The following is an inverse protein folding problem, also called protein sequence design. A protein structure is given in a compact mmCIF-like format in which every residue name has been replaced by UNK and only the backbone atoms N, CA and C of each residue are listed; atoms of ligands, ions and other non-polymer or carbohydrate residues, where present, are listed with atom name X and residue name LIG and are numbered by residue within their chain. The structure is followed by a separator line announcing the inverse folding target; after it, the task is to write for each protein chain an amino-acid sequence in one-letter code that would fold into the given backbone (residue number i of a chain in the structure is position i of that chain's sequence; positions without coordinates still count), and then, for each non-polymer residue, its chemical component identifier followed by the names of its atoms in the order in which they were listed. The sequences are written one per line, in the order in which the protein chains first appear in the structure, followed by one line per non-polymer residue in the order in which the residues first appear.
data_IF_714127514384
#
_entry.id   IF_714127514384
#
_cell.length_a   1.000
_cell.length_b   1.000
_cell.length_c   1.000
_cell.angle_alpha   90.00
_cell.angle_beta   90.00
_cell.angle_gamma   90.00
#
_symmetry.space_group_name_H-M   'P 1'
#
loop_
_entity.id
_entity.type
_entity.pdbx_description
1 polymer ?
#
# COMPACT_ATOMS: atom_id res chain seq x y z
N UNK A 1 15.51 3.25 20.19
CA UNK A 1 15.39 3.17 19.09
C UNK A 1 16.05 3.99 17.86
N UNK A 2 16.79 4.49 17.18
CA UNK A 2 16.49 5.65 16.39
C UNK A 2 17.52 6.93 17.32
N UNK A 3 18.50 6.50 17.97
CA UNK A 3 19.24 7.51 18.50
C UNK A 3 20.99 6.69 18.42
N UNK A 4 21.65 7.68 17.27
CA UNK A 4 22.99 7.01 16.86
C UNK A 4 23.92 7.36 18.64
N UNK A 5 24.47 6.16 18.83
CA UNK A 5 25.87 6.71 19.67
C UNK A 5 26.64 7.74 19.12
N UNK A 6 27.07 8.23 20.95
CA UNK A 6 28.03 9.11 20.75
C UNK A 6 29.22 8.79 19.95
N UNK A 7 29.82 9.97 19.01
CA UNK A 7 30.71 9.70 18.31
C UNK A 7 32.46 8.94 19.45
N UNK A 8 32.09 9.45 20.31
CA UNK A 8 33.44 9.85 21.49
C UNK A 8 33.27 7.95 21.83
N UNK A 9 32.00 7.10 22.23
CA UNK A 9 32.35 5.92 22.41
C UNK A 9 32.03 4.81 21.20
N UNK A 10 31.38 5.66 19.79
CA UNK A 10 31.65 4.77 18.86
C UNK A 10 31.98 5.61 17.67
N UNK A 11 32.84 5.62 17.28
CA UNK A 11 33.37 6.34 16.18
C UNK A 11 32.43 5.91 14.76
N UNK A 12 32.23 4.62 14.60
CA UNK A 12 31.29 3.75 13.03
C UNK A 12 30.20 3.50 13.55
N UNK A 13 28.94 3.55 13.42
CA UNK A 13 27.66 3.22 13.90
C UNK A 13 27.11 2.55 12.32
N UNK A 14 26.28 1.74 12.18
CA UNK A 14 25.56 1.63 10.95
C UNK A 14 25.07 2.48 10.47
N UNK A 15 24.77 3.26 10.86
CA UNK A 15 24.31 4.65 10.30
C UNK A 15 25.42 5.44 9.50
N UNK A 16 26.27 6.05 10.87
CA UNK A 16 27.47 6.41 9.64
C UNK A 16 28.43 6.14 8.92
N UNK A 17 28.55 4.70 8.77
CA UNK A 17 28.74 3.61 7.70
C UNK A 17 28.16 3.89 6.08
N UNK A 18 26.80 4.51 6.56
CA UNK A 18 26.13 4.11 5.20
C UNK A 18 26.02 6.02 4.89
N UNK A 19 26.50 6.97 5.78
CA UNK A 19 26.35 8.21 5.45
C UNK A 19 27.27 8.55 4.27
N UNK A 20 28.47 7.75 5.29
CA UNK A 20 30.19 7.75 4.57
C UNK A 20 29.90 7.52 3.31
N UNK A 21 29.26 6.13 3.35
CA UNK A 21 29.18 5.37 1.84
C UNK A 21 28.87 6.10 0.93
N UNK A 22 27.40 7.26 1.22
CA UNK A 22 27.10 8.05 0.31
C UNK A 22 27.72 9.08 0.01
N UNK A 23 28.68 9.66 1.07
CA UNK A 23 29.36 10.69 0.78
C UNK A 23 30.52 10.36 -0.14
N UNK A 24 31.37 9.17 -0.36
CA UNK A 24 32.01 9.01 -1.24
C UNK A 24 31.78 8.58 -2.45
N UNK A 25 30.34 8.20 -2.86
CA UNK A 25 29.52 8.27 -3.90
C UNK A 25 29.29 9.33 -4.65
N UNK A 26 29.07 10.62 -4.01
CA UNK A 26 28.66 12.18 -4.56
C UNK A 26 30.02 12.38 -4.30
N UNK A 27 31.26 12.43 -4.08
CA UNK A 27 32.65 12.66 -4.08
C UNK A 27 32.78 12.17 -5.23
N UNK A 28 32.19 11.06 -5.99
CA UNK A 28 33.06 10.44 -7.15
C UNK A 28 34.41 9.36 -6.52
N UNK A 29 34.34 9.29 -5.52
CA UNK A 29 35.29 8.78 -5.04
C UNK A 29 35.11 7.09 -4.69
N UNK A 30 34.14 6.61 -5.05
CA UNK A 30 33.54 5.24 -5.84
C UNK A 30 32.51 5.28 -6.47
N UNK A 31 32.96 4.54 -7.54
CA UNK A 31 32.13 4.10 -9.08
C UNK A 31 31.45 2.73 -8.33
N UNK A 32 30.52 2.64 -8.50
CA UNK A 32 29.19 1.32 -8.15
C UNK A 32 28.66 0.90 -9.96
N UNK A 33 29.13 1.56 -10.71
CA UNK A 33 28.63 1.40 -12.17
C UNK A 33 28.68 -0.04 -12.78
N UNK A 34 30.45 -0.27 -12.56
CA UNK A 34 30.58 -1.61 -12.94
C UNK A 34 30.00 -2.87 -11.97
N UNK A 35 29.52 -2.59 -10.95
CA UNK A 35 29.06 -3.48 -9.93
C UNK A 35 27.06 -3.97 -10.57
N UNK A 36 26.76 -2.75 -11.50
CA UNK A 36 25.23 -2.85 -11.91
C UNK A 36 25.66 -3.74 -12.89
N UNK A 37 24.90 -5.05 -13.22
CA UNK A 37 24.66 -5.98 -14.23
C UNK A 37 23.91 -6.22 -14.81
N UNK A 38 22.53 -5.62 -14.13
CA UNK A 38 21.18 -5.49 -15.02
C UNK A 38 19.94 -4.23 -14.77
N UNK A 39 19.73 -3.88 -15.44
CA UNK A 39 18.40 -2.80 -15.40
C UNK A 39 17.10 -3.19 -15.51
N UNK A 40 16.15 -3.22 -14.92
CA UNK A 40 14.79 -3.47 -15.26
C UNK A 40 13.85 -2.32 -14.45
N UNK A 41 12.79 -2.28 -15.42
CA UNK A 41 11.65 -1.35 -15.08
C UNK A 41 10.63 -1.99 -13.56
N UNK A 42 10.30 -1.49 -12.86
CA UNK A 42 9.88 -1.50 -11.85
C UNK A 42 8.25 -2.66 -12.08
N UNK A 43 8.03 -2.09 -13.26
CA UNK A 43 6.68 -2.98 -13.44
C UNK A 43 6.98 -4.61 -14.11
N UNK A 44 8.24 -4.90 -14.10
CA UNK A 44 8.86 -5.99 -14.35
C UNK A 44 9.70 -6.80 -13.19
N UNK A 45 9.34 -6.40 -11.90
CA UNK A 45 9.62 -6.69 -10.90
C UNK A 45 9.12 -8.16 -10.52
N UNK A 46 8.50 -8.72 -10.37
CA UNK A 46 7.57 -10.13 -9.84
C UNK A 46 8.42 -11.14 -10.85
N UNK A 47 9.03 -10.53 -12.07
CA UNK A 47 9.25 -11.69 -12.78
C UNK A 47 10.94 -11.79 -12.80
N UNK A 48 11.52 -10.64 -12.38
CA UNK A 48 12.94 -10.55 -12.06
C UNK A 48 12.83 -10.86 -10.71
N UNK A 49 12.64 -10.87 -9.79
CA UNK A 49 12.09 -11.94 -8.82
C UNK A 49 12.65 -13.88 -9.16
N UNK A 50 11.30 -13.51 -9.74
CA UNK A 50 11.55 -15.35 -9.54
C UNK A 50 12.75 -15.80 -11.07
N UNK A 51 13.16 -14.33 -11.65
CA UNK A 51 14.22 -15.32 -12.33
C UNK A 51 15.58 -15.30 -11.38
N UNK A 52 15.55 -14.36 -10.52
CA UNK A 52 16.24 -14.67 -9.36
C UNK A 52 16.68 -15.49 -8.63
N UNK A 53 15.67 -15.97 -8.37
CA UNK A 53 15.23 -17.54 -7.20
C UNK A 53 15.54 -18.93 -8.18
N UNK A 54 15.03 -18.83 -9.73
CA UNK A 54 15.14 -19.75 -9.91
C UNK A 54 16.70 -19.70 -11.03
N UNK A 55 17.79 -18.84 -10.63
CA UNK A 55 18.86 -19.09 -10.99
C UNK A 55 19.20 -18.77 -12.52
N UNK A 56 17.96 -18.15 -13.67
CA UNK A 56 18.25 -17.92 -14.81
C UNK A 56 18.23 -16.65 -15.53
N UNK A 57 18.74 -15.47 -14.34
CA UNK A 57 19.38 -14.83 -14.68
C UNK A 57 21.16 -14.34 -14.46
N UNK A 58 21.50 -14.17 -15.74
CA UNK A 58 23.24 -14.76 -15.96
C UNK A 58 23.50 -13.42 -14.97
N UNK A 59 24.84 -13.92 -13.94
CA UNK A 59 25.80 -13.61 -13.67
C UNK A 59 25.14 -12.04 -12.81
N UNK A 60 24.07 -12.21 -11.63
CA UNK A 60 23.57 -10.96 -11.44
C UNK A 60 24.21 -10.47 -9.99
N UNK A 61 25.02 -9.95 -10.05
CA UNK A 61 25.52 -8.80 -8.91
C UNK A 61 24.69 -7.54 -8.28
N UNK A 62 24.93 -7.17 -8.85
CA UNK A 62 23.82 -5.94 -8.46
C UNK A 62 22.44 -6.06 -9.66
N UNK A 63 21.11 -5.70 -9.48
CA UNK A 63 20.21 -5.59 -10.17
C UNK A 63 19.37 -4.55 -9.66
N UNK A 64 19.03 -3.42 -10.68
CA UNK A 64 18.46 -2.57 -10.51
C UNK A 64 16.75 -2.32 -10.65
N UNK A 65 15.89 -2.18 -10.17
CA UNK A 65 14.55 -1.49 -10.59
C UNK A 65 14.44 -0.47 -10.36
N UNK A 66 13.89 0.19 -11.89
CA UNK A 66 14.38 1.80 -12.23
C UNK A 66 12.73 1.70 -12.01
N UNK A 67 12.60 3.46 -11.24
CA UNK A 67 11.08 3.51 -11.45
C UNK A 67 10.59 4.83 -12.33
N UNK A 68 9.58 5.23 -12.72
CA UNK A 68 9.46 6.18 -14.11
C UNK A 68 9.79 7.74 -13.08
N UNK A 69 10.17 8.29 -14.07
CA UNK A 69 10.83 10.10 -13.60
C UNK A 69 9.01 10.21 -12.71
N UNK A 70 7.79 10.12 -13.15
CA UNK A 70 7.10 10.59 -13.16
C UNK A 70 5.88 9.40 -13.17
N UNK A 71 6.01 8.73 -12.03
CA UNK A 71 4.52 7.36 -11.68
C UNK A 71 3.55 8.05 -11.53
N UNK A 72 2.79 7.19 -12.16
CA UNK A 72 0.94 7.35 -12.22
C UNK A 72 0.59 7.01 -10.84
N UNK A 73 0.28 8.06 -9.70
CA UNK A 73 -0.29 8.03 -8.43
C UNK A 73 -1.36 7.11 -8.39
N UNK A 74 -1.78 6.43 -8.67
CA UNK A 74 -3.77 6.02 -8.66
C UNK A 74 -3.64 5.88 -7.12
N UNK A 75 -4.68 6.68 -6.82
CA UNK A 75 -5.38 6.92 -5.23
C UNK A 75 -6.59 6.39 -5.38
N UNK A 76 -7.05 5.68 -6.15
CA UNK A 76 -8.13 5.09 -6.13
C UNK A 76 -7.81 3.60 -7.64
N UNK A 77 -8.73 2.25 -7.01
CA UNK A 77 -8.46 1.34 -7.86
C UNK A 77 -9.13 0.29 -7.75
N UNK A 78 -9.62 0.15 -8.88
CA UNK A 78 -10.57 -1.05 -9.39
C UNK A 78 -9.82 -1.97 -9.39
N UNK A 79 -10.38 -3.37 -8.21
CA UNK A 79 -9.70 -4.56 -8.48
C UNK A 79 -10.06 -5.50 -9.47
N UNK A 80 -9.58 -5.53 -10.30
CA UNK A 80 -9.59 -6.55 -11.18
C UNK A 80 -9.87 -7.94 -10.85
N UNK A 81 -11.30 -8.86 -11.22
CA UNK A 81 -11.35 -9.73 -10.38
C UNK A 81 -11.05 -10.15 -8.48
N UNK A 82 -12.12 -9.46 -7.84
CA UNK A 82 -12.77 -10.04 -6.50
C UNK A 82 -12.76 -11.60 -6.90
N UNK A 83 -12.22 -12.63 -6.51
CA UNK A 83 -12.88 -13.97 -6.02
C UNK A 83 -14.31 -14.51 -5.55
N UNK A 84 -14.61 -12.90 -5.09
CA UNK A 84 -16.32 -12.51 -4.78
C UNK A 84 -17.16 -12.45 -5.57
N UNK A 85 -17.80 -13.47 -6.06
CA UNK A 85 -18.84 -13.59 -7.11
C UNK A 85 -19.73 -12.04 -6.62
N UNK A 86 -19.43 -10.73 -7.39
CA UNK A 86 -20.62 -9.64 -7.05
C UNK A 86 -22.18 -9.92 -6.88
N UNK A 87 -22.49 -9.89 -5.61
CA UNK A 87 -24.45 -10.22 -5.40
C UNK A 87 -24.56 -8.73 -6.35
N UNK A 88 -25.74 -9.49 -6.57
CA UNK A 88 -26.76 -8.56 -7.34
C UNK A 88 -27.12 -7.55 -7.29
N UNK A 89 -26.53 -6.06 -7.76
CA UNK A 89 -26.76 -4.92 -6.56
C UNK A 89 -28.25 -4.25 -6.66
N UNK A 90 -29.36 -5.09 -6.63
CA UNK A 90 -30.54 -4.85 -6.94
C UNK A 90 -31.06 -4.32 -5.81
N UNK A 91 -30.94 -4.78 -4.41
CA UNK A 91 -31.30 -4.32 -3.31
C UNK A 91 -30.08 -4.13 -1.99
N UNK A 92 -29.43 -4.10 -2.25
CA UNK A 92 -28.02 -4.08 -0.76
C UNK A 92 -27.84 -2.85 -1.53
N UNK A 93 -27.69 -1.85 -0.05
CA UNK A 93 -26.72 -1.02 0.20
C UNK A 93 -25.27 -0.56 -0.36
N UNK A 94 -25.34 0.16 -0.79
CA UNK A 94 -23.41 0.44 -1.26
C UNK A 94 -22.29 1.11 -0.17
N UNK A 95 -22.20 0.03 0.57
CA UNK A 95 -21.22 0.32 1.69
C UNK A 95 -19.89 1.31 1.86
N UNK A 96 -19.03 2.06 1.78
CA UNK A 96 -17.55 2.85 2.33
C UNK A 96 -17.21 2.33 3.44
N UNK A 97 -15.93 1.78 3.03
CA UNK A 97 -15.26 1.73 4.83
C UNK A 97 -14.10 2.24 5.12
N UNK A 98 -13.95 3.23 5.79
CA UNK A 98 -12.75 4.35 5.50
C UNK A 98 -11.86 3.46 7.27
N UNK A 99 -10.83 2.80 7.21
CA UNK A 99 -10.16 1.92 7.80
C UNK A 99 -10.06 0.69 8.03
N UNK A 100 -9.29 -0.71 7.70
CA UNK A 100 -8.48 -1.46 8.54
C UNK A 100 -8.06 -1.82 9.23
N UNK A 101 -8.44 -1.73 10.51
CA UNK A 101 -7.40 -1.80 12.04
C UNK A 101 -7.76 -3.26 12.21
N UNK A 102 -7.12 -3.74 13.26
CA UNK A 102 -7.09 -4.77 13.85
C UNK A 102 -8.77 -5.33 14.32
N UNK A 103 -9.32 -4.41 15.25
CA UNK A 103 -10.85 -4.77 15.43
C UNK A 103 -11.95 -4.61 14.18
N UNK A 104 -11.38 -3.86 13.14
CA UNK A 104 -12.45 -4.23 11.91
C UNK A 104 -12.00 -5.44 11.34
N UNK A 105 -10.72 -6.05 11.17
CA UNK A 105 -10.65 -6.75 10.54
C UNK A 105 -10.68 -8.25 10.99
N UNK A 106 -10.93 -7.84 12.24
CA UNK A 106 -10.92 -9.52 13.15
C UNK A 106 -12.49 -9.94 13.38
N UNK A 107 -13.20 -8.54 13.56
CA UNK A 107 -14.90 -8.63 13.91
C UNK A 107 -15.87 -8.22 13.07
N UNK A 108 -15.61 -6.92 12.68
CA UNK A 108 -16.49 -6.32 12.06
C UNK A 108 -17.02 -6.53 10.43
N UNK A 109 -15.67 -6.23 10.11
CA UNK A 109 -15.21 -6.92 8.21
C UNK A 109 -16.22 -8.03 7.82
N UNK A 110 -15.87 -9.28 8.77
CA UNK A 110 -16.38 -10.80 8.29
C UNK A 110 -18.13 -10.77 9.10
N UNK A 111 -18.51 -9.61 9.95
CA UNK A 111 -19.93 -9.73 10.86
C UNK A 111 -20.84 -8.62 9.14
N UNK A 112 -20.02 -7.50 9.03
CA UNK A 112 -20.80 -6.90 7.54
C UNK A 112 -20.67 -7.45 5.98
N UNK A 113 -19.81 -8.98 6.13
CA UNK A 113 -19.94 -9.51 4.88
C UNK A 113 -21.04 -10.64 5.00
N UNK A 114 -21.25 -11.04 6.03
CA UNK A 114 -22.40 -11.96 6.25
C UNK A 114 -23.96 -11.40 5.81
N UNK A 115 -24.11 -9.89 6.26
CA UNK A 115 -25.21 -9.03 5.68
C UNK A 115 -25.82 -9.20 4.60
N UNK A 116 -26.45 -9.18 4.46
CA UNK A 116 -26.98 -9.49 2.70
C UNK A 116 -27.47 -8.18 2.03
N UNK A 117 -27.76 -6.87 2.95
CA UNK A 117 -28.34 -6.08 2.49
C UNK A 117 -27.19 -4.96 2.22
N UNK A 118 -25.70 -5.59 2.81
CA UNK A 118 -24.42 -4.57 2.57
C UNK A 118 -23.85 -5.10 1.45
N UNK A 119 -23.31 -4.24 0.97
CA UNK A 119 -22.83 -4.21 -0.39
C UNK A 119 -21.41 -3.76 -0.28
N UNK A 120 -20.10 -4.27 0.38
CA UNK A 120 -18.55 -3.53 0.32
C UNK A 120 -17.99 -3.05 -0.70
N UNK A 121 -18.75 -1.74 -0.72
CA UNK A 121 -17.55 -1.15 -2.55
C UNK A 121 -16.78 -0.69 -2.49
N UNK A 122 -16.18 0.59 -1.28
CA UNK A 122 -14.90 0.79 -1.46
C UNK A 122 -14.16 0.52 0.01
N UNK A 123 -12.99 0.19 -0.01
CA UNK A 123 -12.08 -0.11 1.00
C UNK A 123 -10.77 1.30 1.19
N UNK A 124 -11.10 1.72 2.23
CA UNK A 124 -10.01 3.35 1.94
C UNK A 124 -8.85 2.62 3.13
N UNK A 125 -8.16 2.96 3.01
CA UNK A 125 -6.76 2.91 4.42
C UNK A 125 -5.55 3.52 3.64
N UNK A 126 -4.88 3.98 4.90
CA UNK A 126 -3.52 4.95 4.58
C UNK A 126 -2.69 4.57 4.05
N UNK A 127 -2.51 3.25 3.53
CA UNK A 127 -1.38 2.37 3.04
C UNK A 127 -2.17 1.36 2.03
N UNK A 128 -1.44 1.83 0.83
CA UNK A 128 -2.26 1.34 -0.78
C UNK A 128 -1.85 -0.63 -0.46
N UNK A 129 -0.70 -0.94 -0.19
CA UNK A 129 -0.92 -2.17 0.26
C UNK A 129 -1.65 -3.09 1.08
N UNK A 130 -1.72 -2.17 2.32
CA UNK A 130 -3.14 -2.75 3.16
C UNK A 130 -4.44 -2.80 3.07
N UNK A 131 -5.05 -1.45 1.74
CA UNK A 131 -5.57 -1.61 0.89
C UNK A 131 -6.43 -2.79 0.39
N UNK A 132 -4.84 -3.14 -0.24
CA UNK A 132 -5.21 -4.29 -1.49
C UNK A 132 -5.61 -5.35 -1.33
N UNK A 133 -4.71 -5.81 -0.13
CA UNK A 133 -4.74 -7.17 0.50
C UNK A 133 -6.42 -7.71 1.37
N UNK A 134 -6.70 -6.02 2.17
CA UNK A 134 -7.93 -6.62 2.76
C UNK A 134 -9.09 -6.04 1.69
N UNK A 135 -9.15 -5.55 0.98
CA UNK A 135 -10.26 -5.39 -0.11
C UNK A 135 -10.28 -6.62 -0.86
N UNK A 136 -9.01 -7.30 -1.22
CA UNK A 136 -9.10 -8.73 -2.04
C UNK A 136 -9.57 -9.69 -0.47
N UNK A 137 -9.05 -10.11 0.26
CA UNK A 137 -9.65 -10.52 1.44
C UNK A 137 -11.31 -10.50 1.39
N UNK A 138 -12.25 -9.25 1.70
CA UNK A 138 -13.15 -8.98 2.43
C UNK A 138 -14.08 -9.10 1.24
N UNK A 139 -13.62 -8.68 -0.28
CA UNK A 139 -14.62 -8.79 -1.50
C UNK A 139 -15.10 -7.61 -1.65
N UNK A 140 -14.45 -6.69 -1.52
CA UNK A 140 -14.29 -5.25 -2.13
C UNK A 140 -14.39 -5.13 -3.61
N UNK A 141 -14.70 -3.78 -3.78
CA UNK A 141 -15.18 -4.06 -5.64
C UNK A 141 -13.47 -2.79 -5.78
N UNK A 142 -13.48 -1.96 -5.31
CA UNK A 142 -12.79 -0.48 -4.76
C UNK A 142 -12.03 -0.91 -3.74
N UNK A 143 -10.43 0.12 -3.70
CA UNK A 143 -9.61 0.23 -2.76
C UNK A 143 -9.49 2.14 -3.14
N UNK A 144 -9.05 2.37 -2.51
CA UNK A 144 -8.23 3.71 -1.98
C UNK A 144 -7.71 4.15 -1.08
N UNK A 145 -6.73 5.18 -0.57
CA UNK A 145 -5.59 5.74 0.20
C UNK A 145 -6.59 7.18 0.61
N UNK A 146 -7.25 7.27 0.16
CA UNK A 146 -8.27 9.06 0.10
C UNK A 146 -9.58 8.49 0.23
N UNK A 147 -9.80 9.35 1.60
CA UNK A 147 -11.02 9.15 1.75
C UNK A 147 -12.20 10.07 1.09
N UNK A 148 -11.67 11.23 0.07
CA UNK A 148 -12.57 12.09 -0.67
C UNK A 148 -12.98 11.12 -1.51
N UNK A 149 -12.57 10.13 -1.73
CA UNK A 149 -13.34 9.26 -3.05
C UNK A 149 -14.67 8.22 -2.74
N UNK A 150 -14.78 8.14 -1.25
CA UNK A 150 -16.17 7.81 -0.62
C UNK A 150 -16.97 8.66 -0.56
N UNK A 151 -16.45 10.05 0.04
CA UNK A 151 -17.62 11.08 -0.16
C UNK A 151 -17.52 12.10 -1.68
N UNK A 152 -17.40 11.61 -2.52
CA UNK A 152 -17.34 11.85 -3.88
C UNK A 152 -17.93 11.10 -4.97
N UNK A 153 -18.57 9.66 -4.24
CA UNK A 153 -18.77 8.73 -4.44
C UNK A 153 -20.59 8.95 -4.79
N UNK A 154 -20.81 8.93 -5.62
CA UNK A 154 -22.69 9.30 -5.81
C UNK A 154 -23.38 7.76 -5.95
N UNK A 155 -22.37 6.30 -5.86
CA UNK A 155 -22.69 5.28 -5.71
C UNK A 155 -22.65 4.76 -4.39
N UNK A 156 -22.25 5.55 -3.69
CA UNK A 156 -21.98 5.08 -1.72
C UNK A 156 -23.00 5.70 -1.09
N UNK A 157 -23.53 4.22 -0.77
CA UNK A 157 -25.09 5.12 0.10
C UNK A 157 -24.91 5.23 1.62
N UNK A 158 -23.93 4.14 2.38
CA UNK A 158 -23.46 4.44 3.45
C UNK A 158 -21.65 4.47 4.02
N UNK A 159 -21.56 4.87 5.27
CA UNK A 159 -20.26 4.63 5.37
C UNK A 159 -19.94 3.99 6.52
N UNK A 160 -18.93 3.20 7.19
CA UNK A 160 -18.16 2.87 8.44
C UNK A 160 -17.00 3.22 8.61
N UNK A 161 -16.96 3.96 9.33
CA UNK A 161 -15.47 4.34 10.23
C UNK A 161 -14.73 3.09 11.13
N UNK A 162 -13.83 2.92 10.57
CA UNK A 162 -13.06 1.93 11.49
C UNK A 162 -11.53 2.68 11.64
N UNK A 163 -11.87 3.83 11.99
CA UNK A 163 -10.13 4.70 12.75
C UNK A 163 -10.61 4.93 14.41
N UNK A 164 -9.28 5.16 14.80
CA UNK A 164 -9.22 5.56 16.05
C UNK A 164 -9.90 6.97 16.08
N UNK A 165 -10.36 6.38 17.47
CA UNK A 165 -11.51 6.99 18.02
C UNK A 165 -11.48 8.93 17.68
N UNK A 166 -10.33 9.24 17.71
CA UNK A 166 -10.13 11.08 17.53
C UNK A 166 -10.46 11.29 16.22
N UNK A 167 -10.30 10.45 15.07
CA UNK A 167 -10.42 10.81 13.39
C UNK A 167 -12.57 10.60 13.88
N UNK A 168 -13.57 9.92 14.28
CA UNK A 168 -14.66 9.99 14.34
C UNK A 168 -15.52 10.97 14.02
N UNK A 169 -15.26 12.04 14.82
CA UNK A 169 -15.75 13.43 14.55
C UNK A 169 -15.77 14.27 13.46
N UNK A 170 -14.62 14.02 13.07
CA UNK A 170 -14.52 14.68 11.46
C UNK A 170 -15.25 14.01 10.50
N UNK A 171 -14.96 12.50 10.28
CA UNK A 171 -15.50 11.56 9.30
C UNK A 171 -16.94 11.66 9.11
N UNK A 172 -17.57 11.97 10.83
CA UNK A 172 -19.09 12.00 10.53
C UNK A 172 -19.75 13.73 10.16
N UNK A 173 -18.68 14.76 10.47
CA UNK A 173 -19.25 16.04 9.91
C UNK A 173 -18.52 15.62 8.38
N UNK A 174 -17.74 15.26 7.71
CA UNK A 174 -17.46 14.93 6.18
C UNK A 174 -19.17 14.02 5.34
N UNK A 175 -19.23 13.22 6.32
CA UNK A 175 -20.54 12.30 6.13
C UNK A 175 -21.79 13.25 5.97
N UNK A 176 -22.03 14.20 6.25
CA UNK A 176 -23.59 14.86 6.70
C UNK A 176 -23.37 16.03 5.58
N UNK A 177 -22.53 16.35 5.17
CA UNK A 177 -21.51 17.45 3.92
C UNK A 177 -22.32 17.18 2.12
#
# INVERSE_FOLDING_TARGET
EGVDLPIGDVRWTQKRNLEEFLRLLQKEKIDVNPLISHRFSIESAESVYSKLLSGSLSNPVGVLLEYPESPALHRHLKLPNSSFKPRARTDSIMTGVIGAGLFGKALLLPAIQKEKELFLHTLVTRSGANSEHNSRKFGFENQATEESVVWESEEIEAVVGLTPHHHHASLVESAIR
#
